data_IF_428979624211
#
_entry.id   IF_428979624211
#
_cell.length_a   1.000
_cell.length_b   1.000
_cell.length_c   1.000
_cell.angle_alpha   90.00
_cell.angle_beta   90.00
_cell.angle_gamma   90.00
#
_symmetry.space_group_name_H-M   'P 1'
#
loop_
_entity.id
_entity.type
_entity.pdbx_description
1 polymer ?
#
# COMPACT_ATOMS: atom_id res chain seq x y z
N UNK A 1 -16.56 15.40 -7.91
CA UNK A 1 -15.94 13.90 -7.87
C UNK A 1 -15.46 13.59 -5.99
N UNK A 2 -14.73 14.75 -5.99
CA UNK A 2 -14.12 14.25 -4.64
C UNK A 2 -14.82 15.22 -3.62
N UNK A 3 -14.58 15.38 -2.48
CA UNK A 3 -15.59 15.80 -0.90
C UNK A 3 -14.83 16.27 -0.22
N UNK A 4 -14.36 17.00 0.69
CA UNK A 4 -13.53 17.48 1.67
C UNK A 4 -13.98 16.21 2.94
N UNK A 5 -13.17 15.92 3.37
CA UNK A 5 -13.22 14.63 4.85
C UNK A 5 -13.35 15.39 5.75
N UNK A 6 -13.77 14.46 6.90
CA UNK A 6 -13.58 15.02 8.50
C UNK A 6 -12.95 15.62 9.03
N UNK A 7 -12.11 15.05 8.57
CA UNK A 7 -10.54 15.06 8.59
C UNK A 7 -9.50 16.70 7.81
N UNK A 8 -9.33 17.25 8.71
CA UNK A 8 -8.47 18.74 8.21
C UNK A 8 -7.78 18.35 7.02
N UNK A 9 -7.85 19.38 6.00
CA UNK A 9 -6.41 18.32 4.93
C UNK A 9 -6.67 17.45 4.03
N UNK A 10 -7.95 16.65 4.42
CA UNK A 10 -7.62 15.92 3.81
C UNK A 10 -9.30 15.40 2.82
N UNK A 11 -9.20 14.47 1.41
CA UNK A 11 -10.01 14.95 0.82
C UNK A 11 -10.51 13.55 0.15
N UNK A 12 -12.08 13.05 0.34
CA UNK A 12 -12.69 11.54 -0.13
C UNK A 12 -13.69 11.62 -1.55
N UNK A 13 -13.39 10.74 -2.13
CA UNK A 13 -14.09 10.19 -2.92
C UNK A 13 -15.77 10.50 -2.77
N UNK A 14 -16.51 11.05 -3.50
CA UNK A 14 -17.73 11.40 -2.75
C UNK A 14 -18.99 9.92 -3.15
N UNK A 15 -18.42 9.18 -3.75
CA UNK A 15 -18.83 7.54 -3.95
C UNK A 15 -17.80 6.70 -4.20
N UNK A 16 -17.77 5.88 -3.60
CA UNK A 16 -17.30 4.51 -3.51
C UNK A 16 -16.28 3.80 -5.01
N UNK A 17 -17.67 3.79 -5.79
CA UNK A 17 -17.50 3.55 -7.67
C UNK A 17 -16.52 4.64 -8.40
N UNK A 18 -16.71 5.36 -8.38
CA UNK A 18 -15.68 6.99 -8.91
C UNK A 18 -13.91 6.41 -8.29
N UNK A 19 -13.95 5.94 -6.74
CA UNK A 19 -12.50 5.79 -6.25
C UNK A 19 -11.95 4.40 -7.39
N UNK A 20 -13.16 3.52 -7.86
CA UNK A 20 -12.91 2.41 -8.13
C UNK A 20 -12.17 2.53 -9.77
N UNK A 21 -13.54 3.52 -10.33
CA UNK A 21 -12.99 3.85 -11.79
C UNK A 21 -11.90 4.95 -12.22
N UNK A 22 -11.50 5.78 -11.44
CA UNK A 22 -10.42 6.57 -11.22
C UNK A 22 -9.16 5.60 -11.29
N UNK A 23 -8.96 4.53 -10.18
CA UNK A 23 -8.18 3.65 -10.00
C UNK A 23 -8.14 2.98 -10.93
N UNK A 24 -9.01 2.19 -11.84
CA UNK A 24 -8.84 1.24 -13.29
C UNK A 24 -8.29 2.31 -14.38
N UNK A 25 -9.08 3.40 -14.33
CA UNK A 25 -8.20 4.59 -15.53
C UNK A 25 -7.23 5.17 -15.53
N UNK A 26 -6.77 4.66 -14.29
CA UNK A 26 -5.15 5.73 -13.65
C UNK A 26 -3.71 4.40 -14.68
N UNK A 27 -3.12 5.24 -15.53
CA UNK A 27 -2.22 4.75 -16.22
C UNK A 27 -1.32 4.23 -15.08
N UNK A 28 -0.47 2.83 -15.55
CA UNK A 28 0.34 2.10 -15.14
C UNK A 28 1.43 3.00 -14.20
N UNK A 29 2.15 3.71 -15.37
CA UNK A 29 3.45 4.43 -14.50
C UNK A 29 2.51 5.38 -13.33
N UNK A 30 1.84 6.20 -13.58
CA UNK A 30 1.28 6.65 -12.61
C UNK A 30 0.62 6.30 -11.46
N UNK A 31 0.01 5.22 -11.06
CA UNK A 31 -0.62 4.35 -10.48
C UNK A 31 1.01 3.83 -9.43
N UNK A 32 2.01 2.95 -10.36
CA UNK A 32 3.25 2.57 -9.75
C UNK A 32 4.00 3.89 -8.86
N UNK A 33 3.76 5.16 -9.73
CA UNK A 33 4.44 5.94 -8.76
C UNK A 33 3.85 6.45 -7.11
N UNK A 34 2.20 6.21 -7.54
CA UNK A 34 1.33 6.36 -6.26
C UNK A 34 1.67 5.76 -5.48
N UNK A 35 1.87 4.70 -5.63
CA UNK A 35 2.11 2.97 -4.40
C UNK A 35 3.68 4.31 -4.21
N UNK A 36 4.64 4.53 -4.82
CA UNK A 36 5.36 4.80 -3.85
C UNK A 36 5.80 6.01 -2.93
N UNK A 37 4.64 7.32 -3.63
CA UNK A 37 4.74 8.47 -2.66
C UNK A 37 3.92 8.16 -1.68
N UNK A 38 2.88 6.97 -1.69
CA UNK A 38 1.83 6.47 -0.88
C UNK A 38 2.74 5.52 0.56
N UNK A 39 3.79 5.10 0.06
CA UNK A 39 4.93 4.50 1.04
C UNK A 39 5.55 5.09 1.73
N UNK A 40 6.16 5.89 1.11
CA UNK A 40 7.23 7.00 1.38
C UNK A 40 6.68 8.26 2.49
N UNK A 41 5.17 8.34 2.38
CA UNK A 41 4.66 9.20 3.40
C UNK A 41 4.09 8.35 4.85
N UNK A 42 3.49 6.87 4.89
CA UNK A 42 3.56 6.23 5.86
C UNK A 42 5.43 5.75 6.09
N UNK A 43 5.95 5.50 5.88
CA UNK A 43 7.30 5.63 6.42
C UNK A 43 7.51 6.74 7.34
N UNK A 44 7.32 7.86 6.72
CA UNK A 44 8.09 9.10 7.03
C UNK A 44 7.13 9.11 8.42
N UNK A 45 5.42 8.72 8.28
CA UNK A 45 5.47 9.28 9.63
C UNK A 45 4.90 8.32 10.96
N UNK A 46 6.04 6.76 10.62
CA UNK A 46 6.36 6.07 11.26
C UNK A 46 4.83 4.75 11.13
N UNK A 47 4.16 5.05 10.62
CA UNK A 47 2.82 4.12 10.25
C UNK A 47 3.30 2.36 10.60
N UNK A 48 2.32 1.45 11.18
CA UNK A 48 2.76 0.09 11.01
C UNK A 48 2.92 -0.31 9.80
N UNK A 49 3.66 -2.09 9.39
CA UNK A 49 3.92 -2.34 8.75
C UNK A 49 2.91 -2.53 7.61
N UNK A 50 2.10 -3.06 8.04
CA UNK A 50 0.59 -3.52 7.60
C UNK A 50 0.18 -2.42 6.91
N UNK A 51 0.81 -0.97 7.07
CA UNK A 51 -0.14 0.40 6.23
C UNK A 51 0.78 0.44 4.79
N UNK A 52 1.96 -0.17 5.15
CA UNK A 52 3.15 0.18 3.82
C UNK A 52 2.96 -1.19 2.81
N UNK A 53 2.63 -2.27 3.60
CA UNK A 53 2.65 -3.87 2.85
C UNK A 53 2.06 -3.83 1.18
N UNK A 54 0.99 -3.18 1.34
CA UNK A 54 0.37 -3.31 0.22
C UNK A 54 1.03 -2.08 -1.26
N UNK A 55 1.34 -1.06 -0.34
CA UNK A 55 2.75 -0.60 -1.64
C UNK A 55 3.65 -0.81 -1.63
N UNK A 56 4.50 -1.63 -0.68
CA UNK A 56 5.59 -2.51 -0.84
C UNK A 56 5.52 -3.01 -2.28
N UNK A 57 4.44 -3.94 -2.07
CA UNK A 57 4.40 -5.20 -2.88
C UNK A 57 4.08 -4.98 -4.44
N UNK A 58 3.07 -3.46 -4.28
CA UNK A 58 3.17 -3.10 -5.88
C UNK A 58 3.87 -2.08 -6.55
N UNK A 59 5.07 -1.48 -5.85
CA UNK A 59 6.08 -0.61 -6.05
C UNK A 59 7.24 -1.10 -5.97
N UNK A 60 8.03 -1.87 -4.54
CA UNK A 60 9.08 -2.53 -4.96
C UNK A 60 9.34 -3.21 -6.38
N UNK A 61 10.52 -3.89 -6.07
CA UNK A 61 11.51 -4.03 -7.41
C UNK A 61 12.10 -5.33 -6.93
N UNK A 62 12.87 -6.22 -7.55
CA UNK A 62 13.72 -7.09 -7.06
C UNK A 62 14.72 -6.72 -6.76
N UNK A 63 15.75 -6.88 -5.57
CA UNK A 63 16.94 -6.16 -4.81
C UNK A 63 16.49 -5.15 -3.40
N UNK A 64 14.90 -4.37 -3.65
CA UNK A 64 14.41 -3.72 -2.46
C UNK A 64 14.37 -4.44 -1.24
N UNK A 65 15.46 -4.81 -0.37
CA UNK A 65 15.60 -5.37 1.40
C UNK A 65 14.92 -4.20 2.05
N UNK A 66 14.73 -3.22 1.56
CA UNK A 66 13.75 -2.12 2.48
C UNK A 66 12.20 -3.10 2.14
N UNK A 67 11.74 -3.00 0.88
CA UNK A 67 10.59 -3.16 0.78
C UNK A 67 10.62 -4.66 1.20
N UNK A 68 11.34 -6.18 1.24
CA UNK A 68 11.60 -7.38 1.89
C UNK A 68 11.00 -7.29 3.20
N UNK A 69 11.94 -6.28 4.03
CA UNK A 69 11.49 -6.47 5.37
C UNK A 69 10.60 -5.79 5.92
N UNK A 70 9.99 -4.68 5.26
CA UNK A 70 8.39 -4.02 5.20
C UNK A 70 7.57 -5.57 5.26
N UNK A 71 7.74 -6.03 3.67
CA UNK A 71 6.43 -7.15 3.84
C UNK A 71 6.45 -8.46 4.83
N UNK A 72 7.93 -8.42 5.42
CA UNK A 72 7.88 -9.75 6.58
C UNK A 72 7.53 -8.90 7.73
N UNK A 73 8.22 -8.23 8.01
CA UNK A 73 6.77 -7.04 9.51
C UNK A 73 5.22 -7.45 9.28
N UNK A 74 4.78 -6.68 8.19
CA UNK A 74 3.48 -7.02 7.89
C UNK A 74 2.65 -8.29 7.95
N UNK A 75 3.60 -9.48 7.58
CA UNK A 75 3.26 -10.58 7.19
C UNK A 75 2.93 -11.34 8.62
N UNK A 76 4.35 -11.17 9.87
CA UNK A 76 4.42 -11.30 10.82
C UNK A 76 3.23 -10.51 12.04
N UNK A 77 3.03 -9.54 11.67
CA UNK A 77 2.03 -8.88 12.40
C UNK A 77 0.72 -10.02 11.89
N UNK A 78 0.19 -9.82 10.69
CA UNK A 78 -1.10 -10.29 10.34
C UNK A 78 -1.41 -11.95 10.81
N UNK A 79 -0.17 -12.43 10.68
CA UNK A 79 -0.21 -14.26 10.67
C UNK A 79 -1.03 -14.81 11.83
N UNK A 80 -1.48 -14.39 12.64
CA UNK A 80 -2.67 -14.77 13.42
C UNK A 80 -3.64 -14.39 13.01
N UNK A 81 -4.11 -13.09 12.61
CA UNK A 81 -5.33 -12.56 12.22
C UNK A 81 -5.57 -12.76 10.43
N UNK A 82 -5.11 -12.80 9.80
CA UNK A 82 -5.24 -13.39 8.37
C UNK A 82 -4.11 -13.97 7.57
N UNK A 83 -4.22 -15.34 7.80
CA UNK A 83 -2.67 -15.93 7.46
C UNK A 83 -2.35 -16.46 6.18
N UNK A 84 -3.82 -15.71 5.16
CA UNK A 84 -3.70 -16.04 3.54
C UNK A 84 -3.32 -14.99 3.01
N UNK A 85 -3.29 -13.75 3.82
CA UNK A 85 -2.61 -12.31 3.85
C UNK A 85 -1.24 -12.32 3.95
N UNK A 86 -0.88 -12.83 4.98
CA UNK A 86 0.51 -13.23 5.94
C UNK A 86 1.70 -14.25 4.42
N UNK A 87 0.55 -15.26 4.23
CA UNK A 87 1.52 -15.68 3.03
C UNK A 87 1.65 -14.87 1.40
N UNK A 88 0.60 -13.87 1.63
CA UNK A 88 0.73 -13.69 0.25
C UNK A 88 1.71 -12.66 0.43
N UNK A 89 2.35 -12.47 1.55
CA UNK A 89 3.06 -10.86 1.58
C UNK A 89 4.47 -11.42 2.14
N UNK A 90 4.77 -12.34 2.85
CA UNK A 90 5.86 -13.51 2.66
C UNK A 90 6.12 -13.90 1.14
N UNK A 91 5.17 -14.44 0.10
CA UNK A 91 6.11 -14.79 -0.98
C UNK A 91 6.53 -13.69 -2.20
N UNK A 92 5.89 -12.26 -1.38
CA UNK A 92 6.20 -11.21 -2.06
C UNK A 92 7.24 -10.77 -1.57
N UNK A 93 7.43 -10.79 -0.65
CA UNK A 93 8.73 -10.65 0.16
C UNK A 93 9.98 -11.10 -0.56
N UNK A 94 9.61 -12.67 -0.53
CA UNK A 94 10.84 -13.33 -1.35
C UNK A 94 10.91 -13.08 -2.94
N UNK A 95 10.07 -12.39 -3.61
CA UNK A 95 9.96 -12.20 -5.25
C UNK A 95 11.03 -10.43 -4.91
N UNK A 96 10.94 -9.74 -4.00
CA UNK A 96 11.84 -8.73 -3.62
C UNK A 96 13.30 -8.96 -3.02
#
# INVERSE_FOLDING_TARGET
>A
MLRTSAVPGHVEFRHPLLARLVHTAAPGGWRLGAHRRARAHHQAHGRPAVRRARHAEQACKPGDESGATELVSAADEMLASAPATAGAWYTAAARL
#
